data_IF_170527963817
#
_entry.id   IF_170527963817
#
_cell.length_a   1.000
_cell.length_b   1.000
_cell.length_c   1.000
_cell.angle_alpha   90.00
_cell.angle_beta   90.00
_cell.angle_gamma   90.00
#
_symmetry.space_group_name_H-M   'P 1'
#
loop_
_entity.id
_entity.type
_entity.pdbx_description
1 polymer ?
#
# COMPACT_ATOMS: atom_id res chain seq x y z
N UNK A 1 -46.40 8.38 21.88
CA UNK A 1 -46.06 7.73 20.40
C UNK A 1 -44.87 8.77 20.31
N UNK A 2 -43.62 7.79 20.62
CA UNK A 2 -42.41 8.42 21.08
C UNK A 2 -41.79 8.06 19.74
N UNK A 3 -41.33 9.17 18.63
CA UNK A 3 -40.78 9.10 17.65
C UNK A 3 -39.50 9.32 17.76
N UNK A 4 -39.12 7.76 17.25
CA UNK A 4 -37.57 7.40 17.52
C UNK A 4 -36.77 8.06 16.08
N UNK A 5 -36.01 8.67 15.78
CA UNK A 5 -35.07 9.48 14.89
C UNK A 5 -34.63 8.25 14.67
N UNK A 6 -34.98 8.29 13.05
CA UNK A 6 -34.01 7.33 12.10
C UNK A 6 -32.69 8.19 12.17
N UNK A 7 -31.53 7.38 12.31
CA UNK A 7 -30.44 7.96 12.29
C UNK A 7 -29.51 6.84 10.78
N UNK A 8 -30.19 8.22 9.44
CA UNK A 8 -29.10 8.05 8.54
C UNK A 8 -28.42 7.68 8.67
N UNK A 9 -27.52 6.41 8.14
CA UNK A 9 -26.07 6.05 8.34
C UNK A 9 -25.59 6.68 7.18
N UNK A 10 -24.63 7.91 7.70
CA UNK A 10 -23.75 9.19 6.90
C UNK A 10 -23.05 8.16 5.95
N UNK A 11 -23.28 8.09 4.72
CA UNK A 11 -21.91 7.49 3.95
C UNK A 11 -21.05 7.94 4.00
N UNK A 12 -19.87 7.91 5.03
CA UNK A 12 -18.66 8.49 4.90
C UNK A 12 -18.20 7.92 3.15
N UNK A 13 -18.17 8.89 2.83
CA UNK A 13 -17.34 8.84 1.10
C UNK A 13 -16.13 7.88 1.26
N UNK A 14 -15.69 7.09 0.67
CA UNK A 14 -14.54 5.91 0.86
C UNK A 14 -13.32 7.07 0.90
N UNK A 15 -12.67 7.66 1.84
CA UNK A 15 -11.37 8.03 1.47
C UNK A 15 -10.74 6.84 1.58
N UNK A 16 -10.54 6.80 0.37
CA UNK A 16 -9.31 5.83 -0.08
C UNK A 16 -8.21 6.63 0.60
N UNK A 17 -7.97 6.43 2.45
CA UNK A 17 -7.18 6.73 2.77
C UNK A 17 -5.42 7.08 1.79
N UNK A 18 -5.57 8.36 2.23
CA UNK A 18 -4.73 9.09 0.41
C UNK A 18 -3.29 8.40 1.44
N UNK A 19 -2.93 7.19 -0.06
CA UNK A 19 -1.43 6.61 0.57
C UNK A 19 -0.80 7.34 -0.04
N UNK A 20 0.45 8.57 0.92
CA UNK A 20 1.40 8.98 1.30
C UNK A 20 2.78 7.80 0.03
N UNK A 21 2.88 8.12 -0.70
CA UNK A 21 4.19 7.44 -0.83
C UNK A 21 5.12 7.44 -0.23
N UNK A 22 5.69 6.50 0.74
CA UNK A 22 6.19 6.53 2.03
C UNK A 22 7.66 6.76 1.46
N UNK A 23 8.24 7.94 1.42
CA UNK A 23 9.44 8.09 1.15
C UNK A 23 10.19 8.00 2.50
N UNK A 24 10.26 6.82 3.30
CA UNK A 24 11.13 5.76 3.86
C UNK A 24 12.20 5.09 3.77
N UNK A 25 13.11 6.11 3.44
CA UNK A 25 14.70 6.47 3.08
C UNK A 25 15.35 7.51 4.24
N UNK A 26 16.00 6.81 5.11
CA UNK A 26 17.37 7.83 5.02
C UNK A 26 18.38 7.97 3.68
N UNK A 27 18.62 9.16 3.18
CA UNK A 27 19.07 9.56 1.94
C UNK A 27 19.82 7.91 1.40
N UNK A 28 20.26 7.01 1.73
CA UNK A 28 20.85 5.81 1.33
C UNK A 28 20.21 4.80 1.28
N UNK A 29 19.40 4.80 1.96
CA UNK A 29 17.61 3.33 1.77
C UNK A 29 16.98 3.19 0.78
N UNK A 30 17.67 3.32 -0.30
CA UNK A 30 16.62 3.17 -2.06
C UNK A 30 15.98 1.24 -1.96
N UNK A 31 16.85 0.79 -0.95
CA UNK A 31 16.03 -0.91 -1.25
C UNK A 31 16.19 -1.05 0.69
N UNK A 32 15.29 -2.26 0.87
CA UNK A 32 14.54 -2.98 1.76
C UNK A 32 14.16 -4.38 1.68
N UNK A 33 15.15 -5.18 2.75
CA UNK A 33 15.24 -6.37 2.92
C UNK A 33 13.80 -6.96 2.57
N UNK A 34 13.19 -8.37 2.45
CA UNK A 34 12.15 -9.13 2.57
C UNK A 34 11.83 -9.26 4.13
N UNK A 35 12.68 -9.26 4.73
CA UNK A 35 12.51 -9.58 6.15
C UNK A 35 12.30 -8.19 6.76
N UNK A 36 12.76 -7.20 6.67
CA UNK A 36 12.63 -5.81 6.86
C UNK A 36 10.94 -5.42 6.68
N UNK A 37 10.69 -5.27 5.06
CA UNK A 37 9.48 -5.02 4.68
C UNK A 37 8.54 -5.95 5.40
N UNK A 38 8.37 -7.42 5.37
CA UNK A 38 7.51 -8.34 6.41
C UNK A 38 7.32 -7.52 7.75
N UNK A 39 8.53 -7.62 8.01
CA UNK A 39 8.06 -7.14 9.77
C UNK A 39 7.40 -5.45 9.89
N UNK A 40 7.64 -4.49 8.42
CA UNK A 40 6.65 -3.52 8.13
C UNK A 40 5.48 -3.65 8.03
N UNK A 41 4.49 -4.44 7.26
CA UNK A 41 3.24 -4.52 7.20
C UNK A 41 3.18 -5.66 8.41
N UNK A 42 2.44 -4.56 9.13
CA UNK A 42 1.52 -5.37 10.54
C UNK A 42 0.12 -4.91 10.11
N UNK A 43 0.10 -6.21 10.55
CA UNK A 43 -1.72 -6.18 10.61
C UNK A 43 -2.27 -6.10 12.43
N UNK A 44 -2.95 -5.01 12.49
CA UNK A 44 -3.89 -4.75 13.96
C UNK A 44 -5.10 -5.31 13.95
N UNK A 45 -4.88 -6.77 14.87
CA UNK A 45 -6.16 -7.70 15.29
C UNK A 45 -6.57 -6.83 16.37
N UNK A 46 -7.44 -6.67 16.70
CA UNK A 46 -8.41 -6.41 17.86
C UNK A 46 -8.45 -6.62 18.77
N UNK A 47 -7.67 -6.66 20.17
CA UNK A 47 -7.52 -7.63 21.37
C UNK A 47 -6.04 -8.47 21.75
N UNK A 48 -5.76 -8.87 20.47
CA UNK A 48 -4.32 -9.21 20.36
C UNK A 48 -3.37 -8.93 19.49
N UNK A 49 -2.27 -9.05 19.77
CA UNK A 49 -0.45 -9.10 19.08
C UNK A 49 -0.72 -8.28 17.70
N UNK A 50 -0.14 -7.23 17.48
CA UNK A 50 0.40 -6.81 15.95
C UNK A 50 1.25 -7.64 15.59
N UNK A 51 0.64 -8.57 14.47
CA UNK A 51 0.91 -9.73 13.80
C UNK A 51 2.02 -9.17 12.81
N UNK A 52 3.23 -9.07 12.36
CA UNK A 52 3.36 -8.63 10.90
C UNK A 52 3.43 -9.88 9.80
N UNK A 53 3.53 -9.14 8.90
CA UNK A 53 3.70 -10.36 7.83
C UNK A 53 5.08 -11.24 7.73
N UNK A 54 4.36 -12.50 7.27
CA UNK A 54 6.05 -13.59 6.71
C UNK A 54 6.47 -13.34 5.71
N UNK A 55 7.50 -13.62 5.43
CA UNK A 55 8.22 -13.45 4.41
C UNK A 55 7.60 -14.21 3.26
N UNK A 56 6.80 -15.82 3.65
CA UNK A 56 6.15 -16.73 2.96
C UNK A 56 5.06 -15.81 2.13
N UNK A 57 4.45 -14.65 2.79
CA UNK A 57 3.21 -14.35 2.39
C UNK A 57 3.81 -13.18 1.46
N UNK A 58 4.91 -12.55 1.51
CA UNK A 58 5.39 -11.74 0.32
C UNK A 58 5.83 -12.34 -0.74
N UNK A 59 6.24 -13.35 -0.63
CA UNK A 59 6.92 -14.22 -1.96
C UNK A 59 5.79 -14.82 -3.09
N UNK A 60 4.41 -14.77 -1.99
CA UNK A 60 3.42 -15.34 -2.63
C UNK A 60 2.55 -14.06 -3.70
N UNK A 61 3.06 -13.54 -2.77
CA UNK A 61 2.40 -11.81 -3.74
C UNK A 61 3.21 -11.75 -4.42
N UNK A 62 4.54 -12.00 -4.27
CA UNK A 62 5.87 -10.87 -5.63
C UNK A 62 5.25 -12.38 -6.63
N UNK A 63 5.02 -13.94 -6.72
CA UNK A 63 4.28 -14.54 -7.46
C UNK A 63 3.07 -13.93 -8.19
N UNK A 64 1.69 -13.59 -7.47
CA UNK A 64 1.42 -13.11 -8.15
C UNK A 64 1.48 -12.05 -9.25
N UNK A 65 2.08 -11.19 -9.05
CA UNK A 65 3.04 -9.87 -9.44
C UNK A 65 3.39 -10.53 -10.60
N UNK A 66 4.25 -11.33 -10.76
CA UNK A 66 5.31 -11.57 -11.68
C UNK A 66 3.90 -12.39 -12.63
N UNK A 67 2.87 -13.16 -12.10
CA UNK A 67 2.20 -13.88 -13.18
C UNK A 67 1.35 -13.06 -13.67
N UNK A 68 0.75 -12.01 -13.24
CA UNK A 68 -0.18 -11.49 -13.71
C UNK A 68 0.38 -9.88 -14.42
N UNK A 69 1.22 -9.09 -13.70
CA UNK A 69 1.81 -7.67 -14.38
C UNK A 69 2.95 -7.61 -15.48
N UNK A 70 3.09 -7.80 -16.31
CA UNK A 70 3.96 -8.40 -17.50
C UNK A 70 5.54 -7.20 -17.56
N UNK A 71 5.56 -6.25 -16.72
CA UNK A 71 6.32 -5.44 -16.60
C UNK A 71 7.13 -5.72 -15.29
N UNK A 72 6.69 -6.22 -14.57
CA UNK A 72 6.72 -6.49 -12.55
C UNK A 72 8.11 -7.30 -12.81
N UNK A 73 9.08 -8.32 -13.79
CA UNK A 73 10.00 -8.96 -13.56
C UNK A 73 10.99 -7.56 -14.02
N UNK A 74 11.22 -6.77 -14.17
CA UNK A 74 12.00 -5.44 -14.75
C UNK A 74 12.26 -5.06 -13.91
N UNK A 75 11.40 -4.79 -12.34
CA UNK A 75 11.63 -3.93 -11.36
C UNK A 75 11.73 -5.06 -10.42
N UNK A 76 11.83 -6.44 -9.94
CA UNK A 76 11.88 -7.27 -9.09
C UNK A 76 13.15 -8.47 -9.16
N UNK A 77 14.16 -8.77 -8.71
CA UNK A 77 15.42 -9.03 -8.79
C UNK A 77 15.04 -10.34 -7.18
N UNK A 78 14.82 -11.31 -7.69
CA UNK A 78 14.56 -12.79 -6.37
C UNK A 78 15.91 -12.47 -4.91
N UNK A 79 17.34 -12.21 -5.31
CA UNK A 79 18.19 -12.19 -4.24
C UNK A 79 18.33 -10.42 -4.33
N UNK A 80 17.73 -9.43 -4.79
CA UNK A 80 18.60 -8.10 -4.14
C UNK A 80 17.11 -7.67 -3.30
N UNK A 81 17.10 -6.67 -2.46
CA UNK A 81 16.57 -5.95 -1.59
C UNK A 81 15.26 -5.29 -2.66
N UNK A 82 13.78 -5.00 -2.39
CA UNK A 82 12.86 -5.08 -3.09
C UNK A 82 13.19 -3.19 -2.90
N UNK A 83 12.96 -2.57 -4.24
CA UNK A 83 12.80 -1.08 -4.73
C UNK A 83 11.53 -0.58 -4.18
N UNK A 84 11.65 0.83 -4.04
CA UNK A 84 10.28 1.00 -3.78
C UNK A 84 8.89 0.93 -4.62
N UNK A 85 8.99 1.38 -5.82
CA UNK A 85 7.93 0.19 -6.55
C UNK A 85 7.36 -0.92 -6.42
N UNK A 86 8.46 -1.91 -6.50
CA UNK A 86 8.26 -3.23 -5.50
C UNK A 86 7.24 -3.13 -4.13
N UNK A 87 8.00 -2.42 -3.23
CA UNK A 87 7.72 -2.46 -2.11
C UNK A 87 6.18 -1.85 -1.91
N UNK A 88 5.93 -0.44 -2.68
CA UNK A 88 4.38 0.09 -3.40
C UNK A 88 3.64 -1.24 -3.39
N UNK A 89 3.74 -2.03 -4.53
CA UNK A 89 3.01 -2.46 -5.15
C UNK A 89 2.70 -3.80 -4.12
N UNK A 90 3.34 -3.55 -3.21
CA UNK A 90 2.95 -5.46 -1.91
C UNK A 90 2.36 -4.69 -0.64
N UNK A 91 2.74 -3.04 -0.59
CA UNK A 91 1.33 -1.98 -0.06
C UNK A 91 0.23 -1.89 -0.02
N UNK A 92 -0.09 -1.89 -1.52
CA UNK A 92 -1.11 -2.05 -1.79
C UNK A 92 -2.12 -3.12 -2.00
N UNK A 93 -1.53 -4.54 -2.29
CA UNK A 93 -1.88 -6.09 -1.55
C UNK A 93 -2.37 -5.74 -0.38
N UNK A 94 -1.10 -5.36 1.12
CA UNK A 94 -1.41 -5.38 1.87
C UNK A 94 -2.58 -4.73 2.29
N UNK A 95 -2.80 -3.07 2.06
CA UNK A 95 -4.01 -2.69 2.40
C UNK A 95 -5.38 -3.06 2.40
N UNK A 96 -5.38 -3.73 0.94
CA UNK A 96 -6.66 -4.51 0.51
C UNK A 96 -6.59 -5.62 1.45
N UNK A 97 -5.90 -6.62 1.80
CA UNK A 97 -5.78 -7.60 2.89
C UNK A 97 -6.38 -7.30 4.17
N UNK A 98 -5.88 -6.13 4.56
CA UNK A 98 -6.65 -5.23 5.48
C UNK A 98 -8.36 -4.79 5.95
N UNK A 99 -8.95 -4.85 4.62
CA UNK A 99 -10.28 -4.41 4.56
C UNK A 99 -11.17 -5.50 4.34
N UNK A 100 -10.22 -6.75 4.17
CA UNK A 100 -10.99 -7.90 4.37
C UNK A 100 -11.01 -8.39 6.11
N UNK A 101 -12.65 -9.23 6.33
CA UNK A 101 -12.91 -9.45 7.31
C UNK A 101 -11.76 -10.48 8.11
N UNK A 102 -11.83 -10.27 9.05
CA UNK A 102 -10.51 -11.49 9.95
C UNK A 102 -10.55 -12.39 9.85
N UNK A 103 -11.69 -13.24 9.25
CA UNK A 103 -11.57 -14.65 8.72
C UNK A 103 -11.11 -14.53 7.16
N UNK A 104 -11.05 -13.40 6.57
CA UNK A 104 -11.05 -13.84 4.93
C UNK A 104 -9.54 -12.59 4.58
N UNK A 105 -8.73 -12.24 5.54
CA UNK A 105 -7.79 -12.00 5.63
C UNK A 105 -6.54 -12.97 5.64
N UNK A 106 -5.42 -12.79 4.48
CA UNK A 106 -4.84 -13.58 4.17
C UNK A 106 -5.23 -14.95 3.04
N UNK A 107 -6.60 -14.92 2.79
CA UNK A 107 -7.05 -15.74 1.72
C UNK A 107 -6.25 -15.31 0.66
N UNK A 108 -5.34 -16.76 -0.30
CA UNK A 108 -4.96 -16.42 -1.23
C UNK A 108 -5.60 -16.34 -2.71
N UNK A 109 -7.10 -16.99 -2.76
CA UNK A 109 -7.90 -16.67 -3.79
C UNK A 109 -8.51 -15.26 -4.13
N UNK A 110 -8.72 -15.08 -2.70
CA UNK A 110 -9.30 -13.34 -2.85
C UNK A 110 -8.18 -11.82 -3.13
N UNK A 111 -6.73 -12.37 -2.58
CA UNK A 111 -5.96 -11.54 -2.93
C UNK A 111 -5.44 -12.07 -4.34
N UNK A 112 -5.70 -12.95 -5.01
CA UNK A 112 -5.03 -13.39 -6.52
C UNK A 112 -6.40 -12.88 -7.24
N UNK A 113 -7.64 -12.70 -7.10
CA UNK A 113 -8.30 -12.05 -8.12
C UNK A 113 -8.49 -10.30 -7.94
N UNK A 114 -7.94 -9.95 -6.36
CA UNK A 114 -7.80 -8.54 -6.73
C UNK A 114 -6.54 -8.30 -7.23
N UNK A 115 -5.64 -9.01 -7.26
CA UNK A 115 -4.36 -8.66 -8.39
C UNK A 115 -4.80 -8.51 -9.79
N UNK A 116 -5.50 -9.70 -9.98
CA UNK A 116 -6.01 -10.04 -11.25
C UNK A 116 -6.77 -8.51 -11.98
N UNK A 117 -7.93 -8.37 -11.20
CA UNK A 117 -8.93 -7.24 -11.51
C UNK A 117 -8.57 -6.12 -11.34
N UNK A 118 -7.08 -5.76 -10.37
CA UNK A 118 -6.59 -4.09 -10.74
C UNK A 118 -5.28 -4.27 -11.21
N UNK A 119 -5.20 -4.84 -12.38
CA UNK A 119 -3.28 -4.76 -12.73
C UNK A 119 -3.00 -3.81 -13.00
N UNK A 120 -3.95 -2.96 -13.66
CA UNK A 120 -3.65 -1.34 -14.35
C UNK A 120 -3.30 -0.76 -12.72
N UNK A 121 -3.87 -0.79 -11.62
CA UNK A 121 -3.04 -0.39 -10.47
C UNK A 121 -1.22 -0.29 -10.20
N UNK A 122 -0.92 -1.85 -11.07
CA UNK A 122 0.52 -1.91 -10.26
C UNK A 122 1.70 -1.56 -11.01
N UNK A 123 0.77 -0.69 -12.18
CA UNK A 123 2.02 -0.11 -13.28
C UNK A 123 2.73 0.58 -12.73
N UNK A 124 4.17 0.57 -13.33
CA UNK A 124 5.25 1.67 -12.97
C UNK A 124 4.15 3.03 -13.69
N UNK A 125 3.94 3.03 -14.40
CA UNK A 125 3.46 4.73 -14.81
C UNK A 125 2.34 4.91 -13.96
N UNK A 126 1.85 4.45 -13.53
CA UNK A 126 0.61 4.67 -12.50
C UNK A 126 1.30 5.14 -11.01
N UNK A 127 2.65 4.23 -10.43
CA UNK A 127 3.52 4.69 -9.32
C UNK A 127 3.81 6.09 -9.62
N UNK A 128 4.57 6.27 -11.02
CA UNK A 128 5.28 7.78 -11.25
C UNK A 128 4.47 8.76 -11.34
N UNK A 129 2.81 8.15 -11.87
CA UNK A 129 2.17 9.36 -11.66
C UNK A 129 1.56 10.18 -10.25
N UNK A 130 1.74 8.77 -9.41
CA UNK A 130 1.64 9.45 -7.90
C UNK A 130 2.50 9.89 -7.32
N UNK A 131 3.91 9.57 -7.53
CA UNK A 131 4.86 10.68 -6.83
C UNK A 131 5.26 11.84 -7.69
N UNK A 132 4.49 12.50 -8.78
CA UNK A 132 4.79 13.53 -9.70
C UNK A 132 3.76 14.51 -8.65
N UNK A 133 2.53 13.65 -8.34
CA UNK A 133 1.60 13.91 -7.80
C UNK A 133 1.84 14.68 -6.49
N UNK A 134 2.80 14.07 -5.48
CA UNK A 134 2.63 14.22 -4.11
C UNK A 134 4.07 15.52 -4.34
N UNK A 135 4.53 15.76 -5.20
CA UNK A 135 5.92 16.28 -5.51
C UNK A 135 5.12 17.57 -5.65
N UNK A 136 4.34 17.87 -6.56
CA UNK A 136 3.08 18.98 -6.84
C UNK A 136 2.43 19.52 -5.62
N UNK A 137 1.98 18.59 -4.99
CA UNK A 137 1.62 19.12 -3.28
C UNK A 137 2.30 19.76 -2.64
N UNK A 138 4.03 19.28 -2.56
CA UNK A 138 4.79 19.83 -1.72
C UNK A 138 5.12 20.94 -2.21
N UNK A 139 5.49 21.49 -3.10
CA UNK A 139 6.05 22.40 -3.58
C UNK A 139 5.21 23.90 -3.31
N UNK A 140 4.23 23.77 -2.91
CA UNK A 140 3.29 25.12 -2.39
C UNK A 140 3.76 25.59 -0.91
N UNK A 141 3.42 24.48 -0.40
CA UNK A 141 3.88 24.12 1.48
C UNK A 141 5.62 25.13 1.57
N UNK A 142 6.31 24.67 0.50
CA UNK A 142 7.82 25.10 1.16
C UNK A 142 7.83 27.01 0.39
N UNK A 143 7.17 26.60 -0.59
CA UNK A 143 6.86 28.55 -0.92
C UNK A 143 6.28 29.59 -0.26
N UNK A 144 4.80 28.94 0.68
CA UNK A 144 4.63 29.15 1.69
C UNK A 144 5.00 29.67 3.03
N UNK A 145 6.37 28.67 3.25
CA UNK A 145 6.93 28.42 4.65
C UNK A 145 8.12 29.82 4.59
N UNK A 146 8.18 30.36 2.77
CA UNK A 146 9.36 30.60 2.47
C UNK A 146 8.81 32.42 2.22
N UNK A 147 7.91 32.59 2.45
CA UNK A 147 7.17 33.92 2.48
C UNK A 147 6.91 34.00 4.01
N UNK A 148 6.65 33.56 4.80
CA UNK A 148 6.21 33.36 6.50
C UNK A 148 7.62 33.84 6.91
N UNK A 149 8.75 33.52 6.51
CA UNK A 149 9.99 33.52 6.64
C UNK A 149 10.90 34.99 6.23
N UNK A 150 10.28 35.74 5.24
CA UNK A 150 10.95 36.71 4.75
C UNK A 150 9.55 37.75 5.26
#
# INVERSE_FOLDING_TARGET
MDDIPVITPEIIPNEIKRFRPIRTGDENSKYCSKEKFARRLITEIEGDKTRSRSVATINKWIILLLENEPNFYRFYKPEQNLNDYVMWCLEQIHQEDLTLPKRGRGNPKIIAEFVKNNIHLFSAQRYQELLRNEHAKEQPIDSAKAIIAA
#
